data_IF_536288358738
#
_entry.id   IF_536288358738
#
_cell.length_a   1.000
_cell.length_b   1.000
_cell.length_c   1.000
_cell.angle_alpha   90.00
_cell.angle_beta   90.00
_cell.angle_gamma   90.00
#
_symmetry.space_group_name_H-M   'P 1'
#
loop_
_entity.id
_entity.type
_entity.pdbx_description
1 polymer ?
#
# COMPACT_ATOMS: atom_id res chain seq x y z
N UNK A 1 0.56 13.22 -27.83
CA UNK A 1 1.10 13.56 -26.38
C UNK A 1 0.63 15.12 -26.24
N UNK A 2 0.55 15.23 -24.37
CA UNK A 2 -0.04 16.61 -24.33
C UNK A 2 1.06 16.71 -23.26
N UNK A 3 1.97 18.65 -23.45
CA UNK A 3 3.00 18.67 -22.90
C UNK A 3 2.40 19.65 -22.05
N UNK A 4 2.86 19.03 -20.40
CA UNK A 4 1.93 19.84 -19.58
C UNK A 4 3.36 20.88 -19.35
N UNK A 5 2.85 22.34 -19.02
CA UNK A 5 4.03 22.89 -18.99
C UNK A 5 3.44 23.80 -17.39
N UNK A 6 4.37 23.09 -16.23
CA UNK A 6 3.98 23.52 -14.95
C UNK A 6 5.10 25.54 -15.02
N UNK A 7 4.56 25.92 -14.31
CA UNK A 7 5.03 27.56 -14.43
C UNK A 7 5.76 27.78 -12.60
N UNK A 8 5.98 26.71 -12.45
CA UNK A 8 6.73 26.40 -10.74
C UNK A 8 7.35 25.11 -10.89
N UNK A 9 8.74 25.37 -10.77
CA UNK A 9 9.59 24.22 -10.39
C UNK A 9 8.74 22.45 -10.41
N UNK A 10 7.96 22.38 -10.75
CA UNK A 10 7.29 20.40 -10.99
C UNK A 10 8.43 19.85 -12.05
N UNK A 11 9.47 19.27 -11.70
CA UNK A 11 9.77 18.12 -12.94
C UNK A 11 8.91 17.17 -13.12
N UNK A 12 8.37 17.06 -14.04
CA UNK A 12 7.97 15.51 -15.02
C UNK A 12 9.27 15.19 -15.41
N UNK A 13 9.85 14.38 -14.83
CA UNK A 13 10.86 13.50 -15.74
C UNK A 13 10.60 12.85 -16.64
N UNK A 14 8.97 11.63 -16.83
CA UNK A 14 8.76 11.17 -17.77
C UNK A 14 7.13 11.23 -17.79
N UNK A 15 6.31 11.21 -18.65
CA UNK A 15 5.30 10.64 -18.40
C UNK A 15 4.34 10.62 -19.82
N UNK A 16 3.46 8.83 -19.70
CA UNK A 16 2.86 8.45 -20.87
C UNK A 16 1.28 8.42 -20.47
N UNK A 17 1.10 9.44 -21.48
CA UNK A 17 -0.74 9.43 -21.33
C UNK A 17 -1.06 9.01 -22.49
N UNK A 18 -2.44 7.96 -22.09
CA UNK A 18 -2.87 7.37 -22.86
C UNK A 18 -4.54 7.54 -22.72
N UNK A 19 -4.97 7.96 -23.38
CA UNK A 19 -6.65 8.59 -23.46
C UNK A 19 -7.49 7.20 -24.62
N UNK A 20 -8.18 6.81 -24.03
CA UNK A 20 -8.88 6.04 -24.70
C UNK A 20 -10.67 6.19 -24.50
N UNK A 21 -10.61 7.23 -24.41
CA UNK A 21 -12.37 7.82 -24.44
C UNK A 21 -12.99 8.62 -25.48
N UNK A 22 -13.79 8.22 -25.70
CA UNK A 22 -14.52 8.76 -27.25
C UNK A 22 -15.77 9.44 -26.78
N UNK A 23 -14.77 10.73 -26.28
CA UNK A 23 -16.38 12.05 -26.25
C UNK A 23 -16.00 13.15 -25.37
N UNK A 24 -14.79 13.21 -24.40
CA UNK A 24 -15.10 14.23 -23.29
C UNK A 24 -13.45 14.94 -23.37
N UNK A 25 -13.07 16.26 -23.43
CA UNK A 25 -12.25 17.17 -23.20
C UNK A 25 -11.62 16.55 -21.79
N UNK A 26 -10.65 15.78 -21.67
CA UNK A 26 -10.12 15.55 -20.24
C UNK A 26 -9.18 16.61 -20.63
N UNK A 27 -9.18 17.62 -19.13
CA UNK A 27 -7.90 18.58 -18.83
C UNK A 27 -7.36 17.96 -17.61
N UNK A 28 -5.58 18.06 -18.37
CA UNK A 28 -4.76 18.05 -17.40
C UNK A 28 -3.89 19.27 -17.12
N UNK A 29 -3.65 19.52 -16.07
CA UNK A 29 -2.94 20.72 -15.72
C UNK A 29 -2.24 21.21 -14.41
N UNK A 30 -1.70 22.06 -14.04
CA UNK A 30 -0.72 22.16 -13.32
C UNK A 30 -2.04 23.26 -12.81
N UNK A 31 -2.46 23.87 -11.01
CA UNK A 31 -3.25 24.61 -11.01
C UNK A 31 -3.61 24.90 -9.09
N UNK A 32 -3.89 25.38 -8.81
CA UNK A 32 -3.83 25.65 -7.25
C UNK A 32 -2.28 24.75 -6.25
N UNK A 33 -1.34 25.20 -7.07
CA UNK A 33 -0.27 24.53 -6.42
C UNK A 33 -0.15 23.19 -6.63
N UNK A 34 -1.10 22.19 -6.93
CA UNK A 34 -0.98 21.09 -7.31
C UNK A 34 -0.12 20.80 -8.69
N UNK A 35 0.81 19.85 -8.64
CA UNK A 35 1.70 19.02 -9.72
C UNK A 35 1.00 18.44 -10.62
N UNK A 36 0.35 17.46 -10.91
CA UNK A 36 -0.64 17.01 -11.79
C UNK A 36 -2.45 17.03 -11.33
N UNK A 37 -3.02 18.08 -12.00
CA UNK A 37 -4.41 18.17 -11.76
C UNK A 37 -5.36 17.18 -13.01
N UNK A 38 -5.71 16.13 -12.86
CA UNK A 38 -6.45 15.56 -13.70
C UNK A 38 -7.84 16.15 -13.30
N UNK A 39 -9.27 16.66 -14.71
CA UNK A 39 -10.24 17.26 -14.21
C UNK A 39 -10.94 16.28 -15.70
N UNK A 40 -12.22 15.92 -15.46
CA UNK A 40 -13.28 15.04 -16.45
C UNK A 40 -12.29 14.45 -17.76
N UNK A 41 -12.96 13.64 -18.09
CA UNK A 41 -12.55 12.45 -18.99
C UNK A 41 -12.64 10.99 -17.90
N UNK A 42 -12.68 9.91 -19.10
CA UNK A 42 -12.48 8.77 -19.40
C UNK A 42 -11.77 7.52 -20.03
N UNK A 43 -11.54 6.38 -19.21
CA UNK A 43 -10.25 5.71 -19.39
C UNK A 43 -8.96 6.63 -19.88
N UNK A 44 -8.86 7.19 -19.00
CA UNK A 44 -7.58 7.78 -18.65
C UNK A 44 -6.37 6.79 -17.77
N UNK A 45 -5.60 6.38 -18.39
CA UNK A 45 -4.40 6.12 -17.37
C UNK A 45 -3.01 6.64 -17.59
N UNK A 46 -2.40 6.78 -17.07
CA UNK A 46 -1.07 7.44 -16.36
C UNK A 46 -0.37 6.33 -16.03
N UNK A 47 1.18 6.24 -16.83
CA UNK A 47 2.13 5.37 -16.05
C UNK A 47 3.28 6.19 -16.52
N UNK A 48 4.38 5.45 -15.78
CA UNK A 48 5.93 6.00 -15.22
C UNK A 48 5.79 7.83 -14.49
N UNK A 49 4.82 8.01 -13.77
CA UNK A 49 5.09 9.12 -13.62
C UNK A 49 5.63 9.78 -12.43
N UNK A 50 6.60 10.71 -12.14
CA UNK A 50 7.29 10.83 -11.36
C UNK A 50 6.93 12.89 -11.01
N UNK A 51 6.29 13.06 -9.85
CA UNK A 51 5.71 14.65 -9.00
C UNK A 51 6.60 14.87 -7.96
N UNK A 52 7.21 15.65 -8.26
CA UNK A 52 7.66 16.12 -7.14
C UNK A 52 7.76 17.82 -6.42
N UNK A 53 8.18 18.09 -5.12
CA UNK A 53 8.23 19.15 -4.70
C UNK A 53 7.07 20.18 -5.00
N UNK A 54 5.45 19.96 -5.20
CA UNK A 54 4.44 20.88 -5.48
C UNK A 54 4.32 21.89 -4.24
N UNK A 55 3.45 22.84 -4.19
CA UNK A 55 2.80 23.49 -2.75
C UNK A 55 1.58 22.88 -2.66
N UNK A 56 0.90 21.89 -3.21
CA UNK A 56 -0.54 21.52 -3.10
C UNK A 56 -0.18 20.22 -3.18
N UNK A 57 -1.08 18.82 -3.38
CA UNK A 57 -1.06 17.79 -3.57
C UNK A 57 -0.06 17.33 -5.08
N UNK A 58 0.32 16.39 -4.77
CA UNK A 58 1.52 16.03 -6.10
C UNK A 58 0.33 15.52 -7.56
N UNK A 59 -0.70 14.92 -7.08
CA UNK A 59 -1.39 14.18 -8.05
C UNK A 59 -2.61 14.76 -7.57
N UNK A 60 -3.61 15.32 -7.94
CA UNK A 60 -4.86 15.64 -7.29
C UNK A 60 -6.05 15.07 -8.63
N UNK A 61 -6.64 14.04 -8.08
CA UNK A 61 -7.87 13.81 -9.25
C UNK A 61 -9.01 14.25 -9.27
N UNK A 62 -9.58 14.39 -9.86
CA UNK A 62 -11.46 14.89 -10.02
C UNK A 62 -11.85 14.84 -11.27
N UNK A 63 -12.05 13.65 -12.00
CA UNK A 63 -12.42 12.69 -13.08
C UNK A 63 -12.60 11.93 -12.68
N UNK A 64 -14.00 11.46 -12.70
CA UNK A 64 -14.79 9.97 -12.65
C UNK A 64 -14.45 9.09 -13.71
N UNK A 65 -13.56 9.21 -14.95
CA UNK A 65 -13.25 8.14 -15.37
C UNK A 65 -11.66 8.20 -15.74
N UNK A 66 -11.05 8.39 -14.60
CA UNK A 66 -9.46 7.88 -14.74
C UNK A 66 -9.48 6.12 -13.86
N UNK A 67 -8.59 5.42 -15.12
CA UNK A 67 -8.94 3.91 -14.53
C UNK A 67 -7.50 3.58 -14.14
N UNK A 68 -6.58 4.12 -14.33
CA UNK A 68 -5.41 3.50 -13.85
C UNK A 68 -3.71 4.66 -13.39
N UNK A 69 -3.59 4.29 -12.35
CA UNK A 69 -1.78 5.11 -11.89
C UNK A 69 -0.92 3.97 -11.68
N UNK A 70 0.21 3.84 -12.71
CA UNK A 70 0.89 2.39 -12.68
C UNK A 70 2.17 2.90 -12.76
N UNK A 71 3.67 2.58 -12.04
CA UNK A 71 4.90 3.24 -11.62
C UNK A 71 4.86 4.53 -11.28
N UNK A 72 4.26 5.25 -10.14
CA UNK A 72 3.96 6.54 -9.64
C UNK A 72 4.90 6.69 -8.82
N UNK A 73 5.45 7.86 -8.35
CA UNK A 73 6.57 8.62 -7.39
C UNK A 73 5.91 10.24 -7.16
N UNK A 74 4.86 10.35 -6.30
CA UNK A 74 4.52 11.05 -5.45
C UNK A 74 4.98 11.60 -4.23
N UNK A 75 6.40 12.67 -4.50
CA UNK A 75 7.79 12.69 -3.14
C UNK A 75 7.46 14.46 -2.97
N UNK A 76 7.44 14.60 -1.82
CA UNK A 76 7.91 16.22 -1.25
C UNK A 76 6.68 17.08 -1.14
N UNK A 77 5.54 16.88 -1.20
CA UNK A 77 4.30 17.72 -1.60
C UNK A 77 3.69 18.74 -0.22
N UNK A 78 3.68 19.69 -0.90
CA UNK A 78 2.73 20.37 0.54
C UNK A 78 3.69 20.97 1.34
N UNK A 79 5.29 21.42 1.39
CA UNK A 79 6.02 21.10 2.53
C UNK A 79 6.16 22.70 2.52
N UNK A 80 5.47 23.48 1.94
CA UNK A 80 5.03 24.98 2.58
C UNK A 80 4.29 25.17 3.77
N UNK A 81 4.57 25.61 4.92
CA UNK A 81 4.09 25.81 5.89
C UNK A 81 2.38 26.68 5.58
N UNK A 82 2.76 27.63 4.13
CA UNK A 82 1.15 27.84 4.28
C UNK A 82 0.19 26.52 3.41
N UNK A 83 0.71 25.73 2.94
CA UNK A 83 0.11 23.96 2.33
C UNK A 83 -0.31 22.65 3.16
N UNK A 84 0.04 23.20 4.63
CA UNK A 84 -0.40 21.69 5.64
C UNK A 84 -1.45 21.13 5.44
N UNK A 85 -0.91 19.61 5.52
CA UNK A 85 -2.24 18.28 4.73
C UNK A 85 -2.60 18.10 3.64
N UNK A 86 -1.73 18.24 2.12
CA UNK A 86 -1.70 18.09 0.93
C UNK A 86 -0.79 16.55 0.60
N UNK A 87 -1.91 15.74 0.04
CA UNK A 87 -1.69 14.00 -0.22
C UNK A 87 -0.34 14.37 -1.13
N UNK A 88 0.09 12.94 -1.09
CA UNK A 88 0.63 12.28 -2.47
C UNK A 88 -0.20 12.69 -3.49
N UNK A 89 -1.14 11.69 -3.33
CA UNK A 89 -2.27 11.40 -3.73
C UNK A 89 -3.48 12.06 -3.75
N UNK A 90 -4.52 12.71 -3.91
CA UNK A 90 -5.69 13.43 -3.40
C UNK A 90 -6.89 13.05 -4.05
N UNK A 91 -7.55 12.32 -4.16
CA UNK A 91 -9.29 12.46 -4.48
C UNK A 91 -9.88 13.11 -4.06
N UNK A 92 -10.57 14.24 -4.93
CA UNK A 92 -11.39 15.22 -4.22
C UNK A 92 -12.88 15.32 -4.75
N UNK A 93 -13.78 13.86 -5.11
CA UNK A 93 -15.02 13.89 -5.34
C UNK A 93 -14.68 12.06 -4.79
N UNK A 94 -16.33 11.85 -4.47
CA UNK A 94 -17.20 10.30 -4.47
C UNK A 94 -17.09 10.33 -5.51
N UNK A 95 -16.44 9.89 -6.80
CA UNK A 95 -17.03 9.70 -8.09
C UNK A 95 -17.31 8.31 -8.10
N UNK A 96 -18.01 7.34 -8.97
CA UNK A 96 -18.49 6.14 -9.01
C UNK A 96 -17.35 5.96 -10.41
N UNK A 97 -16.18 5.07 -9.82
CA UNK A 97 -15.31 4.39 -10.73
C UNK A 97 -14.05 3.89 -9.94
N UNK A 98 -13.83 2.60 -10.71
CA UNK A 98 -12.16 1.96 -10.04
C UNK A 98 -10.81 2.60 -10.61
N UNK A 99 -10.59 2.88 -9.84
CA UNK A 99 -8.91 3.41 -10.19
C UNK A 99 -8.16 2.29 -9.80
N UNK A 100 -7.50 2.00 -10.83
CA UNK A 100 -6.50 0.57 -9.97
C UNK A 100 -4.93 1.73 -9.88
N UNK A 101 -4.42 1.28 -8.88
CA UNK A 101 -2.96 2.01 -8.52
C UNK A 101 -2.59 0.89 -8.39
N UNK A 102 -1.03 1.20 -8.84
CA UNK A 102 -0.36 0.04 -9.03
C UNK A 102 1.33 0.14 -8.83
N UNK A 103 2.24 0.02 -8.14
CA UNK A 103 4.08 0.20 -8.13
C UNK A 103 4.15 1.58 -7.90
N UNK A 104 3.32 2.24 -6.67
CA UNK A 104 3.18 3.70 -5.99
C UNK A 104 4.13 4.01 -5.00
N UNK A 105 4.69 5.07 -5.17
CA UNK A 105 6.14 5.21 -4.08
C UNK A 105 5.14 6.63 -3.69
N UNK A 106 4.77 7.05 -2.70
CA UNK A 106 4.39 8.11 -1.92
C UNK A 106 4.99 8.23 -0.62
N UNK A 107 5.82 9.60 -0.60
CA UNK A 107 7.39 10.01 0.10
C UNK A 107 7.09 11.09 0.67
N UNK A 108 7.37 11.59 1.76
CA UNK A 108 7.57 12.77 1.98
C UNK A 108 6.85 14.12 1.63
N UNK A 109 5.82 13.58 1.90
CA UNK A 109 4.26 14.66 1.19
C UNK A 109 3.98 15.12 3.38
N UNK A 110 3.44 16.51 2.63
CA UNK A 110 2.81 16.94 4.33
C UNK A 110 1.58 16.56 4.42
N UNK A 111 0.91 15.86 3.91
CA UNK A 111 -0.24 15.00 4.44
C UNK A 111 -0.07 13.90 4.44
N UNK A 112 -1.08 13.12 3.84
CA UNK A 112 -1.27 11.77 3.64
C UNK A 112 -0.41 10.67 2.19
N UNK A 113 0.22 10.12 1.77
CA UNK A 113 0.62 9.41 0.97
C UNK A 113 -0.36 9.15 0.18
N UNK A 114 -1.15 8.70 0.41
CA UNK A 114 -2.82 8.65 -0.68
C UNK A 114 -3.85 8.82 0.10
N UNK A 115 -4.85 9.47 -0.61
CA UNK A 115 -5.89 9.77 0.00
C UNK A 115 -7.14 9.43 -1.32
N UNK A 116 -7.50 8.76 -1.12
CA UNK A 116 -8.52 7.47 -1.91
C UNK A 116 -9.88 8.03 -1.53
N UNK A 117 -10.78 8.09 -2.68
CA UNK A 117 -12.53 8.63 -2.35
C UNK A 117 -13.27 7.81 -3.60
N UNK A 118 -12.52 7.16 -4.55
CA UNK A 118 -13.32 6.39 -5.23
C UNK A 118 -13.56 5.29 -5.24
N UNK A 119 -14.86 4.81 -4.88
CA UNK A 119 -15.33 3.05 -4.59
C UNK A 119 -14.68 2.18 -5.97
N UNK A 120 -14.58 1.36 -5.25
CA UNK A 120 -14.05 -0.16 -5.61
C UNK A 120 -12.42 0.31 -6.33
N UNK A 121 -11.70 1.00 -6.05
CA UNK A 121 -10.29 1.44 -5.88
C UNK A 121 -9.53 -0.18 -5.84
N UNK A 122 -8.55 -0.19 -6.73
CA UNK A 122 -7.34 -1.19 -6.21
C UNK A 122 -6.24 -1.06 -6.38
N UNK A 123 -5.52 -1.14 -5.21
CA UNK A 123 -4.10 -0.50 -4.59
C UNK A 123 -3.36 -1.49 -4.54
N UNK A 124 -2.10 -1.80 -5.51
CA UNK A 124 -1.17 -2.70 -5.40
C UNK A 124 0.01 -2.38 -5.71
N UNK A 125 0.79 -2.87 -4.63
CA UNK A 125 2.41 -3.07 -4.32
C UNK A 125 2.85 -0.96 -4.06
N UNK A 126 2.62 -1.10 -3.02
CA UNK A 126 2.27 0.74 -2.65
C UNK A 126 3.52 0.93 -1.30
N UNK A 127 3.91 1.58 -2.01
CA UNK A 127 5.21 2.58 -0.67
C UNK A 127 4.61 3.48 -0.02
N UNK A 128 4.26 3.65 1.05
CA UNK A 128 4.41 5.26 1.64
C UNK A 128 4.59 5.37 3.01
N UNK A 129 6.12 6.25 2.83
CA UNK A 129 6.62 6.28 3.85
C UNK A 129 6.75 7.93 4.44
N UNK A 130 7.30 8.12 5.41
CA UNK A 130 7.56 9.51 6.07
C UNK A 130 6.22 10.37 5.52
N UNK A 131 5.25 9.96 5.13
CA UNK A 131 4.06 11.33 5.19
C UNK A 131 4.01 12.20 6.42
N UNK A 132 3.73 13.63 6.47
CA UNK A 132 3.26 13.89 7.94
C UNK A 132 1.52 14.11 8.42
N UNK A 133 1.11 12.83 7.80
CA UNK A 133 -0.27 12.24 8.27
C UNK A 133 -0.60 10.85 7.75
N UNK A 134 -1.48 10.59 7.52
CA UNK A 134 -1.08 9.03 7.26
C UNK A 134 -0.50 8.48 5.95
N UNK A 135 -0.39 6.86 6.17
CA UNK A 135 0.57 6.50 4.43
C UNK A 135 -0.45 6.40 3.11
N UNK A 136 -1.85 5.65 3.47
CA UNK A 136 -2.81 5.82 3.04
C UNK A 136 -4.30 6.06 3.65
N UNK A 137 -5.11 6.82 3.10
CA UNK A 137 -6.72 7.58 3.90
C UNK A 137 -7.79 6.82 2.73
N UNK A 138 -8.46 6.08 3.39
CA UNK A 138 -9.20 5.46 2.74
C UNK A 138 -10.90 6.23 3.03
N UNK A 139 -11.09 6.79 2.08
CA UNK A 139 -12.58 7.75 2.47
C UNK A 139 -13.51 6.91 1.78
N UNK A 140 -13.81 5.68 1.04
CA UNK A 140 -14.73 5.38 -0.06
C UNK A 140 -14.62 3.67 -0.08
N UNK A 141 -14.93 2.64 -0.26
CA UNK A 141 -14.50 1.14 -0.32
C UNK A 141 -13.82 1.24 -1.38
N UNK A 142 -12.68 0.65 -1.08
CA UNK A 142 -11.12 0.03 -1.86
C UNK A 142 -11.76 -1.37 -2.28
N UNK A 143 -11.44 -1.63 -2.92
CA UNK A 143 -11.74 -3.45 -3.09
C UNK A 143 -10.40 -4.13 -2.66
N UNK A 144 -9.44 -3.87 -2.68
CA UNK A 144 -8.48 -3.79 -2.02
C UNK A 144 -6.96 -3.24 -1.88
N UNK A 145 -6.39 -3.79 -0.97
CA UNK A 145 -4.56 -2.75 -0.77
C UNK A 145 -4.06 -4.18 -0.09
N UNK A 146 -3.08 -4.57 -1.62
CA UNK A 146 -2.10 -5.58 -1.59
C UNK A 146 -0.72 -4.97 -1.55
N UNK A 147 -0.27 -6.05 -1.05
CA UNK A 147 0.95 -5.83 -0.90
C UNK A 147 2.00 -4.26 -0.75
N UNK A 148 1.60 -3.74 0.42
CA UNK A 148 1.75 -2.40 1.02
C UNK A 148 2.96 -2.09 1.95
N UNK A 149 4.07 -1.54 2.07
CA UNK A 149 4.45 -0.65 2.94
C UNK A 149 4.43 0.36 3.78
N UNK A 150 3.42 0.49 4.87
CA UNK A 150 3.92 1.99 5.71
C UNK A 150 4.27 2.36 6.76
N UNK A 151 5.20 2.87 6.43
CA UNK A 151 5.88 3.30 7.71
C UNK A 151 6.67 4.62 7.97
N UNK A 152 7.03 5.16 8.98
CA UNK A 152 7.41 6.39 9.51
C UNK A 152 6.11 7.65 9.22
N UNK A 153 4.78 7.46 8.98
CA UNK A 153 4.02 8.40 8.72
C UNK A 153 3.57 9.26 10.37
N UNK A 154 3.19 10.15 10.15
CA UNK A 154 3.22 11.06 10.88
C UNK A 154 1.73 10.48 11.83
N UNK A 155 0.85 9.98 11.28
CA UNK A 155 -0.42 9.18 11.82
C UNK A 155 -0.27 8.08 11.67
N UNK A 156 -1.25 7.52 10.93
CA UNK A 156 -1.21 5.96 10.44
C UNK A 156 -0.96 5.14 9.20
N UNK A 157 -0.56 3.96 9.36
CA UNK A 157 -0.22 3.34 8.35
C UNK A 157 -1.53 3.50 7.32
N UNK A 158 -2.58 2.62 7.89
CA UNK A 158 -3.76 2.90 6.55
C UNK A 158 -4.54 3.61 8.02
N UNK A 159 -5.24 4.49 7.38
CA UNK A 159 -6.25 4.99 7.74
C UNK A 159 -7.78 5.27 7.05
N UNK A 160 -8.61 4.20 7.46
CA UNK A 160 -9.91 4.21 7.00
C UNK A 160 -11.32 5.16 8.06
N UNK A 161 -12.19 5.98 6.71
CA UNK A 161 -12.34 7.30 6.90
C UNK A 161 -14.03 7.04 6.89
N UNK A 162 -14.17 6.08 6.60
CA UNK A 162 -15.76 5.56 5.94
C UNK A 162 -16.58 4.48 6.70
N UNK A 163 -17.78 4.68 6.41
CA UNK A 163 -18.48 2.92 6.44
C UNK A 163 -18.43 2.30 5.88
N UNK A 164 -18.58 0.93 6.35
CA UNK A 164 -19.03 -0.37 5.11
C UNK A 164 -18.16 -0.83 3.82
N UNK A 165 -17.20 -1.63 4.84
CA UNK A 165 -15.46 -1.58 4.26
C UNK A 165 -15.17 -2.74 3.99
N UNK A 166 -16.05 -3.51 3.05
CA UNK A 166 -15.39 -4.58 2.19
C UNK A 166 -13.87 -5.04 1.36
N UNK A 167 -13.53 -3.81 1.96
CA UNK A 167 -11.88 -3.75 1.82
C UNK A 167 -11.46 -5.22 2.05
N UNK A 168 -10.11 -5.66 1.13
CA UNK A 168 -9.60 -6.35 1.40
C UNK A 168 -8.05 -6.09 1.71
N UNK A 169 -7.56 -5.89 2.63
CA UNK A 169 -6.16 -5.87 3.13
C UNK A 169 -5.02 -6.78 3.05
N UNK A 170 -4.72 -7.17 2.10
CA UNK A 170 -3.37 -8.60 1.90
C UNK A 170 -2.02 -8.15 1.71
N UNK A 171 -1.02 -8.80 2.35
CA UNK A 171 0.01 -8.58 2.47
C UNK A 171 0.63 -6.89 2.85
N UNK A 172 0.43 -6.61 4.05
CA UNK A 172 0.41 -5.15 4.42
C UNK A 172 1.89 -5.16 5.32
N UNK A 173 2.65 -3.94 5.38
CA UNK A 173 3.44 -3.81 6.37
C UNK A 173 3.15 -2.64 6.93
N UNK A 174 2.85 -2.26 8.16
CA UNK A 174 2.87 -0.90 9.07
C UNK A 174 3.69 -0.81 9.84
N UNK A 175 4.36 0.21 9.63
CA UNK A 175 5.68 0.13 10.92
C UNK A 175 5.84 1.05 11.12
N UNK A 176 6.57 1.53 12.63
CA UNK A 176 6.71 2.56 13.31
C UNK A 176 6.07 3.83 12.53
N UNK A 177 4.51 4.11 12.52
CA UNK A 177 3.49 5.10 12.60
C UNK A 177 3.41 6.19 13.86
N UNK A 178 3.24 7.12 13.74
CA UNK A 178 3.35 7.71 15.03
C UNK A 178 1.98 7.40 16.00
N UNK A 179 0.70 6.99 15.23
CA UNK A 179 -0.32 6.41 15.98
C UNK A 179 -0.04 5.05 15.32
N UNK A 180 -1.68 4.62 15.52
CA UNK A 180 -1.64 3.26 14.83
C UNK A 180 -0.97 2.71 13.49
N UNK A 181 -0.90 1.31 13.53
CA UNK A 181 -0.57 0.71 12.17
C UNK A 181 -1.98 0.85 11.28
N UNK A 182 -2.74 0.33 11.45
CA UNK A 182 -4.03 0.54 11.27
C UNK A 182 -5.40 0.75 11.57
N UNK A 183 -5.68 1.88 11.20
CA UNK A 183 -7.02 2.85 12.19
C UNK A 183 -8.31 2.67 11.12
N UNK A 184 -9.31 2.31 11.58
CA UNK A 184 -10.34 1.94 11.37
C UNK A 184 -11.79 3.44 12.05
N UNK A 185 -11.95 4.50 11.50
CA UNK A 185 -12.31 5.63 12.02
C UNK A 185 -13.65 5.31 12.41
N UNK A 186 -14.34 4.46 11.76
CA UNK A 186 -15.82 4.18 11.90
C UNK A 186 -15.95 2.39 11.81
N UNK A 187 -17.84 2.01 11.58
CA UNK A 187 -17.77 0.80 11.65
C UNK A 187 -17.04 0.08 10.51
N UNK A 188 -15.85 -0.11 10.44
CA UNK A 188 -15.73 -1.28 9.56
C UNK A 188 -16.13 -2.63 9.38
N UNK A 189 -17.54 -2.50 9.19
CA UNK A 189 -18.10 -3.44 8.41
C UNK A 189 -17.56 -4.09 7.01
N UNK A 190 -17.21 -5.82 7.37
CA UNK A 190 -16.89 -6.32 6.50
C UNK A 190 -15.44 -6.60 5.94
N UNK A 191 -15.03 -5.78 6.50
CA UNK A 191 -13.09 -5.29 5.70
C UNK A 191 -12.43 -7.08 6.69
N UNK A 192 -11.62 -7.58 5.78
CA UNK A 192 -10.96 -8.65 5.75
C UNK A 192 -9.60 -8.19 6.06
N UNK A 193 -8.17 -8.25 7.05
CA UNK A 193 -7.17 -8.38 7.36
C UNK A 193 -6.50 -9.56 6.72
N UNK A 194 -5.62 -10.19 5.61
CA UNK A 194 -5.00 -11.30 5.63
C UNK A 194 -2.85 -10.95 5.41
N UNK A 195 -2.77 -11.47 6.26
CA UNK A 195 -1.06 -11.20 5.94
C UNK A 195 -0.71 -9.94 6.42
N UNK A 196 -0.94 -9.66 7.61
CA UNK A 196 -0.44 -8.07 7.80
C UNK A 196 0.10 -8.29 8.83
N UNK A 197 1.47 -7.23 9.06
CA UNK A 197 2.25 -7.02 10.16
C UNK A 197 1.98 -5.51 10.68
N UNK A 198 2.16 -5.70 11.59
CA UNK A 198 1.32 -3.90 12.22
C UNK A 198 2.42 -3.47 13.66
N UNK A 199 3.58 -3.56 13.70
CA UNK A 199 4.35 -3.43 14.42
C UNK A 199 5.22 -1.90 14.78
N UNK A 200 5.77 -1.80 16.33
CA UNK A 200 6.71 -0.19 16.49
C UNK A 200 5.38 0.95 16.26
N UNK A 201 4.27 0.57 16.05
CA UNK A 201 3.78 2.12 16.21
C UNK A 201 3.60 2.64 17.62
N UNK A 202 3.57 4.05 17.43
CA UNK A 202 3.20 4.86 18.59
C UNK A 202 1.60 4.81 19.61
N UNK A 203 0.74 4.47 18.39
CA UNK A 203 -0.49 3.77 19.11
C UNK A 203 -0.53 2.17 19.24
N UNK A 204 -1.87 1.65 18.73
CA UNK A 204 -1.67 0.35 18.47
C UNK A 204 -1.50 -0.66 16.98
N UNK A 205 -1.15 -1.94 16.72
CA UNK A 205 -1.38 -2.46 15.49
C UNK A 205 -2.71 -1.90 14.91
N UNK A 206 -3.22 -2.86 15.31
CA UNK A 206 -4.63 -2.37 14.74
C UNK A 206 -5.81 -1.42 15.72
N UNK A 207 -6.25 -0.25 15.28
CA UNK A 207 -6.87 0.14 15.79
C UNK A 207 -8.62 0.79 15.48
N UNK A 208 -9.57 0.31 16.20
CA UNK A 208 -10.97 1.01 16.25
C UNK A 208 -11.61 1.94 16.81
N UNK A 209 -11.88 3.24 16.34
CA UNK A 209 -12.92 3.65 16.56
C UNK A 209 -13.89 3.27 17.68
N UNK A 210 -14.46 3.83 18.74
CA UNK A 210 -15.62 3.80 19.27
C UNK A 210 -16.94 3.88 18.03
N UNK A 211 -18.05 2.49 17.61
CA UNK A 211 -18.73 2.86 16.47
C UNK A 211 -19.86 4.28 16.51
N UNK A 212 -19.75 5.17 15.98
CA UNK A 212 -20.63 6.36 15.70
C UNK A 212 -21.90 5.96 16.09
N UNK A 213 -22.10 4.75 15.42
CA UNK A 213 -23.80 4.18 15.09
C UNK A 213 -23.69 3.28 16.09
N UNK A 214 -25.49 2.51 16.50
CA UNK A 214 -25.33 1.27 17.25
C UNK A 214 -24.83 -0.03 16.83
N UNK A 215 -24.14 0.01 15.81
CA UNK A 215 -23.64 -1.19 14.53
C UNK A 215 -22.68 -1.82 14.92
N UNK A 216 -22.57 -3.24 15.32
CA UNK A 216 -21.28 -4.10 15.73
C UNK A 216 -20.26 -4.14 14.97
N UNK A 217 -18.82 -3.17 15.21
CA UNK A 217 -17.79 -3.25 14.08
C UNK A 217 -17.33 -5.26 13.73
N UNK A 218 -17.68 -5.06 12.50
CA UNK A 218 -16.84 -5.91 12.14
C UNK A 218 -15.90 -6.28 11.02
N UNK A 219 -14.61 -7.22 11.84
CA UNK A 219 -13.54 -7.20 10.92
C UNK A 219 -13.55 -8.94 10.46
N UNK A 220 -12.93 -9.32 9.69
CA UNK A 220 -12.49 -10.49 9.41
C UNK A 220 -11.06 -11.10 9.54
N UNK A 221 -10.27 -11.44 10.25
CA UNK A 221 -8.81 -11.86 10.71
C UNK A 221 -8.56 -13.09 10.01
N UNK A 222 -7.78 -13.23 8.91
CA UNK A 222 -7.34 -14.59 8.23
C UNK A 222 -5.93 -14.13 7.93
N UNK A 223 -4.97 -15.90 7.60
CA UNK A 223 -4.02 -15.82 7.00
C UNK A 223 -3.23 -15.48 8.71
N UNK A 224 -1.94 -14.38 8.51
CA UNK A 224 -1.49 -14.25 9.70
C UNK A 224 -1.54 -12.77 9.78
N UNK A 225 -1.82 -12.22 11.52
CA UNK A 225 -1.57 -11.00 11.75
C UNK A 225 -0.04 -10.81 13.06
N UNK A 226 0.60 -10.26 12.35
CA UNK A 226 2.03 -10.07 13.44
C UNK A 226 1.86 -8.82 13.63
N UNK A 227 1.53 -8.97 15.18
CA UNK A 227 1.23 -7.32 15.87
C UNK A 227 2.17 -7.54 17.04
N UNK A 228 3.15 -6.30 17.52
CA UNK A 228 4.34 -6.57 18.30
C UNK A 228 4.22 -5.08 18.54
N UNK A 229 4.86 -4.59 19.83
CA UNK A 229 5.94 -3.64 20.28
C UNK A 229 5.25 -2.89 19.83
N UNK A 230 3.83 -2.51 19.67
CA UNK A 230 3.48 -0.73 19.62
C UNK A 230 3.49 -0.56 21.27
N UNK A 231 3.50 0.67 21.08
CA UNK A 231 3.47 1.41 22.40
C UNK A 231 2.13 0.99 23.10
N UNK A 232 1.04 1.36 22.30
CA UNK A 232 -0.34 1.16 22.80
C UNK A 232 -0.94 -0.28 23.22
N UNK A 233 -0.69 -0.83 22.15
CA UNK A 233 -1.13 -2.00 22.38
C UNK A 233 -1.08 -3.16 21.06
N UNK A 234 -1.35 -4.33 20.66
CA UNK A 234 -1.60 -4.87 19.16
C UNK A 234 -3.02 -4.98 18.91
N UNK A 235 -3.78 -4.65 19.57
CA UNK A 235 -4.95 -4.47 19.10
C UNK A 235 -5.64 -3.29 20.43
N UNK A 236 -6.53 -2.15 19.61
CA UNK A 236 -6.84 -1.53 20.87
C UNK A 236 -8.37 -1.40 20.04
N UNK A 237 -10.04 -2.11 20.33
CA UNK A 237 -10.75 -2.23 19.91
C UNK A 237 -12.06 -2.28 20.82
N UNK A 238 -13.09 -1.60 20.10
CA UNK A 238 -14.37 -1.45 21.00
C UNK A 238 -14.78 -2.66 21.61
N UNK A 239 -15.45 -2.38 22.78
CA UNK A 239 -16.45 -3.72 23.22
C UNK A 239 -17.23 -4.52 22.21
N UNK A 240 -17.58 -5.54 22.13
CA UNK A 240 -18.86 -6.59 21.36
C UNK A 240 -18.20 -6.21 19.28
N UNK A 241 -17.09 -5.95 19.39
CA UNK A 241 -16.40 -6.00 18.46
C UNK A 241 -16.22 -7.64 17.44
N UNK A 242 -16.77 -7.83 16.36
CA UNK A 242 -16.63 -9.55 16.00
C UNK A 242 -15.31 -9.62 15.05
N UNK A 243 -14.66 -10.45 15.27
CA UNK A 243 -13.55 -10.59 15.03
C UNK A 243 -12.22 -10.47 15.01
N UNK A 244 -12.17 -10.01 16.42
CA UNK A 244 -11.30 -9.69 17.05
C UNK A 244 -12.06 -10.01 18.78
N UNK A 245 -11.89 -10.85 19.41
CA UNK A 245 -11.56 -10.74 20.99
C UNK A 245 -11.13 -9.87 22.06
N UNK A 246 -10.33 -9.13 21.68
CA UNK A 246 -9.02 -8.76 22.91
C UNK A 246 -8.24 -7.51 22.35
N UNK A 247 -7.22 -6.93 23.24
CA UNK A 247 -6.06 -6.16 22.75
C UNK A 247 -4.87 -6.97 22.51
N UNK A 248 -5.00 -8.27 22.08
CA UNK A 248 -4.28 -9.40 22.16
C UNK A 248 -4.54 -9.62 20.10
N UNK A 249 -5.14 -9.12 19.79
CA UNK A 249 -5.70 -8.90 18.48
C UNK A 249 -6.30 -10.55 18.15
N UNK A 250 -6.81 -11.41 19.98
CA UNK A 250 -7.22 -12.74 19.35
C UNK A 250 -8.41 -13.15 18.46
N UNK A 251 -8.12 -14.01 17.19
CA UNK A 251 -9.26 -13.91 16.38
C UNK A 251 -10.62 -14.22 17.12
N UNK A 252 -12.12 -13.49 16.72
CA UNK A 252 -13.48 -14.13 17.33
C UNK A 252 -14.07 -14.40 16.06
N UNK A 253 -15.56 -15.14 16.25
CA UNK A 253 -16.01 -15.71 15.54
C UNK A 253 -15.70 -16.13 14.13
N UNK A 254 -15.91 -15.27 12.81
CA UNK A 254 -15.37 -16.04 11.89
C UNK A 254 -14.24 -15.51 11.22
N UNK A 255 -13.29 -15.48 12.42
CA UNK A 255 -11.57 -14.77 11.96
C UNK A 255 -10.94 -16.03 12.20
N UNK A 256 -10.37 -16.63 11.28
CA UNK A 256 -9.49 -17.50 11.34
C UNK A 256 -7.87 -17.52 11.01
N UNK A 257 -7.85 -16.84 11.22
CA UNK A 257 -6.11 -15.67 11.27
C UNK A 257 -4.96 -16.45 12.65
N UNK A 258 -4.22 -16.50 11.91
CA UNK A 258 -2.85 -16.66 12.94
C UNK A 258 -2.37 -15.88 13.78
N UNK A 259 -2.31 -15.40 14.90
CA UNK A 259 -1.63 -14.02 15.64
C UNK A 259 -0.90 -14.64 15.99
N UNK A 260 0.41 -13.78 15.83
CA UNK A 260 1.67 -13.20 16.84
C UNK A 260 2.31 -12.27 17.02
N UNK A 261 2.76 -12.05 18.75
CA UNK A 261 3.02 -10.88 19.13
C UNK A 261 4.22 -10.68 19.46
N UNK A 262 5.34 -11.45 19.20
CA UNK A 262 6.60 -11.26 19.81
C UNK A 262 7.30 -11.57 18.86
N UNK A 263 7.39 -11.43 17.45
CA UNK A 263 7.96 -11.01 15.95
C UNK A 263 8.98 -9.71 15.81
N UNK A 264 9.93 -9.50 16.16
CA UNK A 264 9.95 -7.61 16.10
C UNK A 264 10.36 -8.02 14.71
N UNK A 265 10.56 -7.05 13.90
CA UNK A 265 10.80 -7.29 12.64
C UNK A 265 11.54 -5.51 12.92
N UNK A 266 12.24 -4.91 13.62
CA UNK A 266 13.33 -3.90 13.71
C UNK A 266 14.91 -4.66 13.29
N UNK A 267 14.73 -3.72 12.07
CA UNK A 267 16.06 -3.76 11.08
C UNK A 267 15.56 -5.17 10.11
N UNK A 268 14.95 -5.68 9.72
CA UNK A 268 14.06 -6.55 9.11
C UNK A 268 14.46 -5.45 7.23
N UNK A 269 14.33 -4.39 7.39
CA UNK A 269 14.42 -3.55 6.29
C UNK A 269 16.78 -3.03 6.08
N UNK A 270 16.76 -2.49 5.11
CA UNK A 270 18.09 -2.09 5.02
C UNK A 270 17.89 -0.66 5.70
N UNK A 271 17.20 0.34 6.01
CA UNK A 271 16.99 1.20 6.96
C UNK A 271 18.41 1.99 7.14
N UNK A 272 17.93 3.45 6.51
CA UNK A 272 18.58 4.57 6.33
C UNK A 272 20.54 4.09 6.40
N UNK A 273 20.80 4.56 5.38
CA UNK A 273 22.24 4.67 4.80
C UNK A 273 23.24 5.66 6.03
N UNK A 274 23.73 5.53 5.67
CA UNK A 274 24.99 6.27 6.59
C UNK A 274 24.73 7.86 5.98
N UNK A 275 24.40 7.93 4.60
CA UNK A 275 24.16 9.68 4.08
C UNK A 275 22.97 10.30 4.49
N UNK A 276 23.32 11.21 5.31
CA UNK A 276 22.51 12.10 5.32
C UNK A 276 22.62 13.29 4.17
N UNK A 277 21.84 14.26 3.51
CA UNK A 277 21.83 15.42 2.79
C UNK A 277 20.86 16.36 3.56
N UNK A 278 21.17 17.74 3.27
CA UNK A 278 19.97 18.96 3.48
C UNK A 278 19.47 18.82 2.51
N UNK A 279 18.33 18.72 3.19
CA UNK A 279 17.10 18.90 1.87
C UNK A 279 17.01 20.05 0.76
N UNK A 280 17.92 20.96 0.84
CA UNK A 280 17.69 21.60 -0.19
C UNK A 280 19.26 21.43 -1.12
N UNK A 281 19.69 20.45 -1.36
CA UNK A 281 20.82 19.62 -1.97
C UNK A 281 19.97 18.73 -2.30
N UNK A 282 19.29 17.88 -1.94
CA UNK A 282 18.70 16.74 -2.39
C UNK A 282 18.01 17.16 -3.72
N UNK A 283 18.45 16.44 -5.26
CA UNK A 283 18.43 16.59 -6.20
C UNK A 283 17.49 15.69 -6.95
N UNK A 284 17.52 14.21 -6.24
CA UNK A 284 17.02 13.12 -6.79
C UNK A 284 16.23 12.31 -5.80
N UNK A 285 15.14 12.82 -5.65
CA UNK A 285 14.43 12.67 -4.20
C UNK A 285 13.58 11.30 -4.45
N UNK A 286 14.31 10.19 -5.50
CA UNK A 286 13.87 9.35 -5.92
C UNK A 286 15.21 8.66 -7.06
N UNK A 287 16.03 7.65 -5.81
CA UNK A 287 17.35 7.04 -6.62
C UNK A 287 16.75 6.17 -7.64
N UNK A 288 17.11 6.23 -8.65
CA UNK A 288 16.55 5.52 -10.22
C UNK A 288 16.78 4.17 -10.00
N UNK A 289 17.73 3.82 -9.61
CA UNK A 289 18.38 2.14 -9.54
C UNK A 289 17.32 1.28 -9.22
N UNK A 290 16.27 1.46 -7.74
CA UNK A 290 15.54 0.67 -7.81
C UNK A 290 14.87 1.47 -6.73
N UNK A 291 13.31 0.56 -6.96
CA UNK A 291 11.80 1.70 -6.70
C UNK A 291 11.82 1.28 -5.19
N UNK A 292 12.28 0.59 -4.74
CA UNK A 292 12.32 0.71 -3.27
C UNK A 292 13.14 1.80 -2.24
N UNK A 293 13.90 2.85 -3.13
CA UNK A 293 14.60 3.84 -2.43
C UNK A 293 13.84 5.13 -2.09
N UNK A 294 13.78 6.00 -0.85
CA UNK A 294 12.80 7.17 -0.68
C UNK A 294 14.01 7.82 0.13
N UNK A 295 14.39 9.46 -0.16
CA UNK A 295 14.49 10.38 1.15
C UNK A 295 13.20 10.33 1.95
N UNK A 296 13.70 10.26 3.07
CA UNK A 296 12.74 10.85 4.50
C UNK A 296 13.56 11.75 5.28
N UNK A 297 12.60 11.99 6.98
CA UNK A 297 13.49 12.47 8.20
C UNK A 297 14.26 11.66 8.49
N UNK A 298 15.21 12.13 8.72
CA UNK A 298 16.53 11.75 9.40
C UNK A 298 16.19 10.98 11.28
N UNK A 299 15.86 12.47 11.80
CA UNK A 299 15.12 12.59 13.00
C UNK A 299 14.66 13.88 13.28
N UNK A 300 13.30 13.54 13.84
CA UNK A 300 12.64 11.90 14.47
C UNK A 300 12.28 11.51 13.24
N UNK A 301 12.03 9.82 13.06
CA UNK A 301 12.42 9.46 11.77
C UNK A 301 10.83 9.42 11.20
N UNK A 302 9.59 10.40 12.18
CA UNK A 302 8.09 10.14 11.58
C UNK A 302 8.03 11.79 11.05
N UNK A 303 7.10 11.62 10.16
CA UNK A 303 6.75 12.38 9.29
C UNK A 303 7.95 13.43 8.41
N UNK A 304 6.82 14.43 7.05
CA UNK A 304 8.10 14.48 6.20
C UNK A 304 9.22 15.31 6.99
N UNK A 305 10.65 15.02 6.11
CA UNK A 305 11.57 16.14 5.97
C UNK A 305 11.33 17.13 5.22
N UNK A 306 11.66 18.74 6.12
CA UNK A 306 11.79 19.87 5.30
C UNK A 306 12.73 21.28 5.39
N UNK A 307 12.43 21.97 4.54
CA UNK A 307 13.38 22.74 5.04
C UNK A 307 14.35 23.43 5.52
N UNK A 308 15.38 23.03 5.77
CA UNK A 308 16.32 23.39 7.38
C UNK A 308 16.79 21.98 7.58
N UNK A 309 16.03 21.37 7.11
CA UNK A 309 16.71 19.74 8.08
C UNK A 309 17.30 19.18 7.28
N UNK A 310 17.99 17.95 7.86
CA UNK A 310 19.10 17.19 7.05
C UNK A 310 17.93 15.53 6.55
N UNK A 311 17.81 15.15 5.72
CA UNK A 311 17.06 14.21 5.18
C UNK A 311 17.73 12.88 4.84
N UNK A 312 17.41 11.68 5.36
CA UNK A 312 18.54 10.40 4.41
C UNK A 312 17.82 9.37 3.93
N UNK A 313 18.80 8.83 3.26
CA UNK A 313 17.94 7.77 2.02
C UNK A 313 17.29 6.39 3.21
N UNK A 314 16.43 6.26 2.55
CA UNK A 314 16.01 4.79 3.31
C UNK A 314 15.63 4.06 2.27
N UNK A 315 16.04 2.57 2.23
CA UNK A 315 15.97 1.69 1.26
C UNK A 315 15.21 0.65 1.82
N UNK A 316 13.86 0.67 1.41
CA UNK A 316 12.65 -0.46 1.70
C UNK A 316 13.24 -1.96 1.35
N UNK A 317 14.46 -2.18 0.69
CA UNK A 317 14.16 -3.78 0.51
C UNK A 317 14.41 -4.37 2.26
N UNK A 318 14.58 -5.76 1.58
CA UNK A 318 14.70 -6.18 2.84
C UNK A 318 16.30 -7.24 3.22
N UNK A 319 16.85 -6.72 4.09
CA UNK A 319 17.95 -7.57 4.33
C UNK A 319 18.21 -8.82 4.60
N UNK A 320 19.31 -10.09 3.53
CA UNK A 320 19.40 -11.19 3.33
C UNK A 320 19.69 -11.72 4.82
N UNK A 321 19.56 -11.10 5.64
CA UNK A 321 19.68 -11.78 7.04
C UNK A 321 18.17 -11.45 7.87
N UNK A 322 17.07 -10.78 7.73
CA UNK A 322 16.04 -10.64 7.60
C UNK A 322 15.43 -11.95 8.15
N UNK A 323 15.14 -12.43 9.15
CA UNK A 323 14.10 -13.87 9.72
C UNK A 323 12.77 -13.61 9.32
N UNK A 324 11.84 -12.51 9.34
CA UNK A 324 10.08 -12.54 9.75
C UNK A 324 10.05 -11.94 8.72
N UNK A 325 10.14 -11.38 7.48
CA UNK A 325 9.60 -10.62 6.67
C UNK A 325 10.24 -11.25 5.18
N UNK A 326 11.19 -11.65 5.40
CA UNK A 326 11.62 -11.86 4.24
C UNK A 326 11.75 -13.85 3.83
N UNK A 327 10.96 -14.05 2.97
CA UNK A 327 10.77 -15.15 2.17
C UNK A 327 9.95 -16.14 3.32
N UNK A 328 9.34 -15.47 3.70
CA UNK A 328 8.47 -16.41 4.45
C UNK A 328 7.16 -17.01 4.35
N UNK A 329 6.98 -17.94 4.81
CA UNK A 329 5.71 -18.54 4.62
C UNK A 329 4.37 -17.80 5.72
N UNK A 330 3.48 -17.92 4.94
CA UNK A 330 1.84 -17.54 5.96
C UNK A 330 2.34 -17.91 7.34
N UNK A 331 3.18 -17.94 8.00
CA UNK A 331 3.66 -18.10 9.29
C UNK A 331 4.53 -17.36 9.95
N UNK A 332 5.25 -16.22 9.33
CA UNK A 332 6.53 -15.55 9.39
C UNK A 332 7.87 -15.90 10.35
N UNK A 333 7.67 -17.71 10.19
CA UNK A 333 8.68 -18.20 10.85
C UNK A 333 9.46 -19.36 10.10
N UNK A 334 8.75 -20.16 8.92
CA UNK A 334 9.34 -21.10 8.18
C UNK A 334 9.07 -20.82 6.86
N UNK A 335 10.87 -20.05 6.10
CA UNK A 335 10.88 -19.89 5.02
C UNK A 335 10.32 -20.55 4.23
N UNK A 336 9.82 -19.86 2.83
CA UNK A 336 9.32 -20.49 2.01
C UNK A 336 11.00 -20.96 1.14
N UNK A 337 9.89 -22.20 0.25
CA UNK A 337 11.19 -22.70 -0.88
C UNK A 337 11.84 -21.36 -2.23
N UNK A 338 12.87 -22.06 -2.33
CA UNK A 338 13.44 -21.04 -3.53
C UNK A 338 12.61 -20.92 -4.59
N UNK A 339 11.94 -19.66 -5.49
CA UNK A 339 11.39 -19.53 -6.54
C UNK A 339 12.78 -19.86 -7.74
N UNK A 340 12.45 -20.60 -8.57
CA UNK A 340 12.87 -21.52 -9.88
C UNK A 340 12.71 -21.06 -10.60
N UNK A 341 13.00 -20.01 -11.77
CA UNK A 341 12.21 -19.98 -12.92
C UNK A 341 12.05 -21.08 -13.74
N UNK A 342 11.09 -21.17 -14.58
CA UNK A 342 10.63 -22.40 -15.58
C UNK A 342 10.63 -23.78 -14.67
N UNK A 343 10.71 -23.60 -13.32
CA UNK A 343 10.39 -24.38 -12.49
C UNK A 343 9.06 -24.71 -11.89
N UNK A 344 9.21 -25.70 -10.88
CA UNK A 344 7.64 -25.88 -10.11
C UNK A 344 7.92 -24.65 -8.90
N UNK A 345 6.89 -23.88 -8.91
CA UNK A 345 6.29 -23.16 -8.04
C UNK A 345 6.51 -23.59 -6.67
N UNK A 346 6.88 -22.63 -5.82
CA UNK A 346 7.13 -22.91 -4.52
C UNK A 346 5.15 -23.67 -3.60
N UNK A 347 5.94 -24.47 -2.86
CA UNK A 347 4.21 -25.03 -2.55
C UNK A 347 4.01 -24.06 -1.42
N UNK A 348 4.30 -23.47 -0.95
CA UNK A 348 3.59 -22.06 0.21
C UNK A 348 2.60 -21.19 -0.41
N UNK A 349 3.21 -21.50 -2.03
CA UNK A 349 1.90 -20.79 -2.77
C UNK A 349 0.85 -21.42 -3.00
N UNK A 350 0.74 -22.21 -3.20
CA UNK A 350 -1.01 -22.97 -2.75
C UNK A 350 -2.44 -22.76 -2.15
N UNK A 351 -1.31 -22.17 -0.92
CA UNK A 351 -2.43 -21.85 0.05
C UNK A 351 -3.47 -21.13 -0.20
N UNK A 352 -4.49 -21.59 0.48
CA UNK A 352 -5.78 -20.53 -0.60
C UNK A 352 -6.27 -20.08 1.14
N UNK A 353 -6.53 -18.83 0.58
CA UNK A 353 -7.23 -17.63 1.64
C UNK A 353 -8.63 -17.34 1.02
N UNK A 354 -9.78 -17.60 2.27
CA UNK A 354 -10.84 -17.95 1.49
C UNK A 354 -11.68 -16.63 2.18
N UNK A 355 -11.79 -15.39 1.54
CA UNK A 355 -12.38 -14.08 2.13
C UNK A 355 -13.99 -14.48 1.86
N UNK A 356 -15.04 -14.64 2.91
CA UNK A 356 -16.00 -14.95 2.53
C UNK A 356 -16.86 -13.35 3.06
N UNK A 357 -17.09 -12.49 1.92
CA UNK A 357 -17.61 -10.95 1.89
C UNK A 357 -19.19 -11.05 2.34
N UNK A 358 -19.92 -10.26 2.70
CA UNK A 358 -21.39 -10.21 2.69
C UNK A 358 -22.14 -10.50 1.26
N UNK A 359 -21.19 -10.42 -0.07
CA UNK A 359 -21.74 -10.11 -1.24
C UNK A 359 -21.28 -11.73 -1.85
N UNK A 360 -20.83 -12.73 -1.02
CA UNK A 360 -19.96 -13.79 -1.45
C UNK A 360 -18.65 -14.17 -0.90
N UNK A 361 -18.69 -15.62 -1.22
CA UNK A 361 -17.00 -16.30 -0.77
C UNK A 361 -16.01 -16.06 -2.06
N UNK A 362 -15.02 -15.35 -1.81
CA UNK A 362 -13.20 -15.65 -2.60
C UNK A 362 -12.60 -16.32 -2.07
N UNK A 363 -12.25 -16.81 -3.49
CA UNK A 363 -10.80 -17.95 -2.44
C UNK A 363 -9.90 -17.56 -3.58
N UNK A 364 -8.29 -16.56 -3.04
CA UNK A 364 -7.63 -16.78 -3.73
C UNK A 364 -6.28 -17.14 -2.43
N UNK A 365 -5.40 -17.08 -3.81
CA UNK A 365 -4.13 -17.62 -3.10
C UNK A 365 -3.32 -16.54 -1.76
N UNK A 366 -2.73 -17.45 -0.98
CA UNK A 366 -2.02 -16.76 0.46
C UNK A 366 -0.84 -15.72 -0.13
N UNK A 367 -0.01 -16.34 -0.77
CA UNK A 367 1.35 -15.67 -1.56
C UNK A 367 1.71 -14.95 -2.72
N UNK A 368 0.40 -15.08 -3.25
CA UNK A 368 0.12 -13.80 -4.31
C UNK A 368 -0.86 -12.77 -4.81
N UNK A 369 -0.56 -12.22 -5.26
CA UNK A 369 -1.13 -10.92 -5.50
C UNK A 369 -1.52 -10.97 -7.68
N UNK A 370 -2.75 -10.74 -7.82
CA UNK A 370 -2.84 -10.55 -8.83
C UNK A 370 -2.23 -9.08 -10.24
N UNK A 371 -2.01 -10.09 -11.33
CA UNK A 371 -0.91 -8.88 -11.69
C UNK A 371 -2.19 -8.46 -12.84
N UNK A 372 -2.39 -7.01 -12.12
CA UNK A 372 -3.83 -6.08 -12.25
C UNK A 372 -3.31 -5.22 -13.84
N UNK A 373 -1.98 -5.43 -14.17
CA UNK A 373 -1.57 -5.05 -15.23
C UNK A 373 -1.72 -5.87 -17.20
N UNK A 374 -2.01 -7.69 -16.76
CA UNK A 374 -1.93 -8.31 -17.59
C UNK A 374 -3.80 -8.45 -17.99
N UNK A 375 -4.21 -9.02 -19.10
CA UNK A 375 -5.57 -8.42 -19.47
C UNK A 375 -6.13 -10.36 -19.39
N UNK A 376 -7.25 -9.88 -18.62
CA UNK A 376 -7.69 -10.84 -18.15
C UNK A 376 -8.23 -11.04 -16.56
N UNK A 377 -8.66 -12.08 -15.94
CA UNK A 377 -8.72 -12.29 -14.16
C UNK A 377 -10.07 -10.85 -14.03
N UNK A 378 -10.25 -10.26 -12.95
CA UNK A 378 -11.64 -9.40 -12.38
C UNK A 378 -10.66 -8.12 -11.86
N UNK A 379 -9.47 -8.36 -12.31
CA UNK A 379 -8.15 -7.11 -11.51
C UNK A 379 -8.97 -6.65 -10.00
N UNK A 380 -9.34 -7.63 -9.03
CA UNK A 380 -9.19 -6.81 -7.68
C UNK A 380 -7.98 -6.95 -6.66
N UNK A 381 -7.10 -7.21 -7.49
CA UNK A 381 -6.20 -7.30 -6.53
C UNK A 381 -5.53 -8.84 -6.00
N UNK A 382 -6.16 -9.77 -6.03
CA UNK A 382 -6.20 -10.58 -5.01
C UNK A 382 -5.71 -12.14 -6.59
N UNK A 383 -5.17 -13.21 -6.25
CA UNK A 383 -4.80 -13.61 -7.44
C UNK A 383 -6.14 -15.51 -7.01
N UNK A 384 -6.71 -15.33 -7.87
CA UNK A 384 -7.96 -16.11 -8.11
C UNK A 384 -7.55 -17.12 -9.13
N UNK A 385 -8.64 -18.13 -9.27
CA UNK A 385 -8.38 -18.99 -10.62
C UNK A 385 -8.54 -18.30 -12.19
N UNK A 386 -7.93 -18.95 -12.54
CA UNK A 386 -7.46 -18.68 -14.09
C UNK A 386 -6.97 -17.05 -14.42
N UNK A 387 -6.14 -16.10 -13.22
CA UNK A 387 -5.79 -15.38 -13.74
C UNK A 387 -4.49 -15.57 -13.31
N UNK A 388 -3.68 -14.34 -13.63
CA UNK A 388 -2.27 -14.18 -14.10
C UNK A 388 -1.59 -13.55 -12.73
N UNK A 389 -0.74 -14.13 -11.83
CA UNK A 389 -0.60 -13.91 -11.08
C UNK A 389 1.44 -13.45 -10.48
N UNK A 390 1.46 -12.65 -9.28
CA UNK A 390 2.55 -12.37 -9.13
C UNK A 390 2.95 -13.35 -7.66
N UNK A 391 4.08 -13.66 -7.36
CA UNK A 391 4.37 -14.39 -6.47
C UNK A 391 5.09 -13.37 -4.84
N UNK A 392 4.14 -13.32 -4.66
CA UNK A 392 4.27 -12.56 -2.64
C UNK A 392 5.24 -13.38 -1.61
N UNK A 393 6.58 -13.78 -1.66
CA UNK A 393 7.31 -14.11 -1.05
C UNK A 393 7.38 -13.62 0.38
N UNK A 394 7.73 -12.02 0.36
CA UNK A 394 7.37 -11.63 1.81
C UNK A 394 6.39 -10.62 2.08
N UNK A 395 6.46 -10.35 3.37
CA UNK A 395 5.48 -9.14 3.41
C UNK A 395 6.18 -7.76 2.89
N UNK A 396 4.76 -7.05 2.78
CA UNK A 396 4.50 -6.02 2.13
C UNK A 396 5.33 -5.41 0.37
N UNK A 397 5.85 -4.39 0.43
CA UNK A 397 6.00 -3.37 -0.85
C UNK A 397 6.98 -4.79 -1.42
N UNK A 398 8.03 -4.93 -0.71
CA UNK A 398 9.07 -5.32 -1.62
C UNK A 398 8.98 -6.89 -1.43
N UNK A 399 8.99 -7.73 -3.08
CA UNK A 399 8.13 -8.90 -3.30
C UNK A 399 9.64 -9.75 -3.99
N UNK A 400 11.06 -8.86 -4.04
CA UNK A 400 12.27 -9.34 -4.66
C UNK A 400 12.90 -8.10 -5.72
N UNK A 401 13.43 -8.72 -6.66
CA UNK A 401 13.92 -8.05 -7.51
C UNK A 401 15.00 -8.99 -8.68
N UNK A 402 15.19 -8.24 -10.00
CA UNK A 402 15.45 -8.70 -11.49
C UNK A 402 14.79 -9.41 -12.02
N UNK A 403 14.88 -9.95 -13.46
CA UNK A 403 13.91 -10.63 -14.11
C UNK A 403 12.82 -11.25 -13.12
N UNK A 404 11.44 -10.60 -13.96
CA UNK A 404 10.59 -11.45 -13.91
C UNK A 404 10.44 -12.82 -14.94
N UNK A 405 9.96 -14.08 -13.73
CA UNK A 405 9.78 -15.64 -14.95
C UNK A 405 8.78 -16.10 -14.64
N UNK A 406 8.48 -17.45 -15.00
CA UNK A 406 7.12 -17.78 -14.96
C UNK A 406 7.55 -19.17 -13.93
N UNK A 407 6.56 -19.68 -12.96
CA UNK A 407 6.64 -20.94 -12.89
C UNK A 407 5.60 -21.98 -12.90
N UNK A 408 5.60 -23.29 -13.08
CA UNK A 408 4.36 -24.02 -12.99
C UNK A 408 3.98 -24.36 -11.92
N UNK A 409 2.52 -23.66 -12.10
CA UNK A 409 1.74 -23.60 -10.56
C UNK A 409 1.03 -24.97 -10.69
N UNK A 410 1.29 -25.92 -9.57
CA UNK A 410 0.18 -26.89 -9.22
C UNK A 410 -0.64 -26.79 -8.86
N UNK A 411 -1.91 -27.27 -9.36
CA UNK A 411 -3.35 -26.74 -8.94
C UNK A 411 -2.95 -27.55 -7.42
N UNK A 412 -3.47 -27.31 -5.66
CA UNK A 412 -3.41 -27.34 -4.58
C UNK A 412 -4.46 -26.53 -3.58
N UNK A 413 -5.32 -27.37 -3.29
CA UNK A 413 -6.44 -26.34 -2.87
C UNK A 413 -7.53 -25.61 -3.76
N UNK A 414 -7.89 -25.85 -4.56
CA UNK A 414 -9.07 -24.97 -5.41
C UNK A 414 -9.31 -24.53 -6.03
N UNK A 415 -7.66 -23.62 -6.31
CA UNK A 415 -7.54 -22.65 -7.66
C UNK A 415 -6.76 -22.92 -8.17
N UNK A 416 -6.84 -22.79 -9.73
CA UNK A 416 -7.04 -23.53 -10.40
C UNK A 416 -6.53 -22.41 -11.79
N UNK A 417 -5.48 -23.25 -12.83
CA UNK A 417 -4.88 -22.13 -14.18
C UNK A 417 -4.76 -21.30 -13.82
N UNK A 418 -3.90 -20.99 -12.39
CA UNK A 418 -2.98 -19.86 -12.37
C UNK A 418 -1.89 -19.28 -13.08
N UNK A 419 -1.08 -18.78 -13.87
CA UNK A 419 -0.34 -18.36 -14.48
C UNK A 419 0.48 -17.52 -12.94
N UNK A 420 1.53 -18.48 -12.83
CA UNK A 420 2.63 -17.72 -11.84
C UNK A 420 3.59 -17.31 -12.20
N UNK A 421 4.16 -16.32 -12.08
CA UNK A 421 5.54 -15.52 -12.36
C UNK A 421 5.75 -14.91 -10.35
N UNK A 422 7.36 -14.80 -10.31
CA UNK A 422 8.05 -14.30 -9.23
C UNK A 422 9.15 -13.49 -10.28
N UNK A 423 10.46 -12.77 -8.81
CA UNK A 423 11.50 -12.54 -9.41
C UNK A 423 12.27 -13.32 -9.01
N UNK A 424 13.59 -12.70 -9.88
CA UNK A 424 14.70 -13.84 -10.02
C UNK A 424 15.48 -13.55 -8.89
N UNK A 425 15.79 -12.90 -7.61
CA UNK A 425 16.24 -12.53 -6.83
C UNK A 425 15.59 -11.85 -5.54
N UNK A 426 15.74 -12.45 -4.40
CA UNK A 426 15.24 -11.93 -3.24
C UNK A 426 16.00 -11.22 -1.91
N UNK A 427 16.15 -10.06 -1.80
CA UNK A 427 16.79 -9.90 -0.35
C UNK A 427 18.12 -8.93 -1.09
N UNK A 428 18.40 -8.60 -0.61
CA UNK A 428 20.36 -7.69 -0.51
C UNK A 428 21.53 -8.15 0.51
#
# INVERSE_FOLDING_TARGET
AMTVRSTTNSIFDQMTLTDTGSGGTASCGVEGGNGLYIRNGSGLSFTNLKVVSNLGSGIRLNAPGLTSLKNVQVINNGLLSAYTGRAGIRETGIATGVVTYQNVIATNNAGEGLSIGYTGSVLSEILSTHNGSSGITINAAATSVTAATLAYNGAYGVNQSFKDAATTYHDLVAYKNTLAGIYFFDEAVGATLSQVVSQNNGGAGIQMAPPSVSGTARIKLVGNILVGANTGASCSIPAGTIGIADSSCTPNGTSTAVVKTNLAITGSFIEGTSSTQAFASITDFSNAAYSGKAWGRASPLTSACITGENCQLFDWALKSSDTVLMNKTGDAMTPNESFTAFGVCPVQTYGTVTDTKFTGSTAFLRNAIEDILVAGGNHNGLCETGETCIYTPNFGYYQGEGTYSPCAYQADGGINGVYLSGYSSNGH
#
